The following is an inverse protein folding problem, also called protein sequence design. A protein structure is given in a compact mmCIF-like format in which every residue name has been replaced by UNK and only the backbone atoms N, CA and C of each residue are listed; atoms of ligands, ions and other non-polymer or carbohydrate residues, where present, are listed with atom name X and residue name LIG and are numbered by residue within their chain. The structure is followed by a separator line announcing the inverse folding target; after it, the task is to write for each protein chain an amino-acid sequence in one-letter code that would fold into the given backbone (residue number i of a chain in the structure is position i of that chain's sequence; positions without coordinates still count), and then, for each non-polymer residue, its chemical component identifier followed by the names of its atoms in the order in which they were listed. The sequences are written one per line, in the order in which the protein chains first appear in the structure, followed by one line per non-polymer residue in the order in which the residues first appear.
data_IF_573583170511
#
_entry.id   IF_573583170511
#
_cell.length_a   1.000
_cell.length_b   1.000
_cell.length_c   1.000
_cell.angle_alpha   90.00
_cell.angle_beta   90.00
_cell.angle_gamma   90.00
#
_symmetry.space_group_name_H-M   'P 1'
#
loop_
_entity.id
_entity.type
_entity.pdbx_description
1 polymer ?
#
# COMPACT_ATOMS: atom_id res chain seq x y z
N UNK A 1 -11.95 -8.75 8.07
CA UNK A 1 -12.19 -7.49 8.19
C UNK A 1 -11.55 -6.99 6.50
N UNK A 2 -12.42 -6.31 5.75
CA UNK A 2 -12.08 -6.03 4.09
C UNK A 2 -11.48 -4.75 3.60
N UNK A 3 -11.26 -4.06 4.69
CA UNK A 3 -11.22 -2.65 4.05
C UNK A 3 -9.77 -2.02 4.29
N UNK A 4 -9.19 -1.12 3.02
CA UNK A 4 -7.69 -1.09 2.97
C UNK A 4 -7.64 0.48 3.37
N UNK A 5 -6.98 0.99 4.25
CA UNK A 5 -6.23 2.03 4.48
C UNK A 5 -5.02 2.43 3.56
N UNK A 6 -4.79 3.41 2.31
CA UNK A 6 -3.49 3.46 1.68
C UNK A 6 -2.65 4.95 1.68
N UNK A 7 -1.86 4.85 1.75
CA UNK A 7 -1.11 6.46 1.35
C UNK A 7 -0.23 6.03 0.01
N UNK A 8 0.23 6.67 -0.62
CA UNK A 8 1.04 7.09 -1.70
C UNK A 8 0.30 5.48 -3.04
N UNK A 9 1.11 5.65 -4.27
CA UNK A 9 0.61 4.70 -5.60
C UNK A 9 0.70 3.56 -5.45
N UNK A 10 -0.02 3.08 -5.51
CA UNK A 10 0.03 1.45 -5.32
C UNK A 10 -0.63 0.77 -6.85
N UNK A 11 -0.32 1.43 -8.02
CA UNK A 11 -1.03 1.13 -9.46
C UNK A 11 -2.39 1.51 -10.32
N UNK A 12 -2.41 1.39 -11.32
CA UNK A 12 -4.03 1.34 -12.30
C UNK A 12 -4.50 0.56 -12.12
N UNK A 13 -5.51 0.23 -10.76
CA UNK A 13 -6.37 -0.62 -11.06
C UNK A 13 -7.92 -0.33 -10.46
N UNK A 14 -8.51 -1.12 -10.47
CA UNK A 14 -10.22 -0.51 -9.67
C UNK A 14 -9.75 -0.27 -8.13
N UNK A 15 -9.37 -1.29 -7.80
CA UNK A 15 -9.55 -1.47 -5.95
C UNK A 15 -8.88 0.30 -5.45
N UNK A 16 -7.71 0.56 -6.20
CA UNK A 16 -7.17 1.90 -6.13
C UNK A 16 -7.80 2.94 -6.24
N UNK A 17 -8.25 2.63 -7.59
CA UNK A 17 -9.01 4.06 -7.75
C UNK A 17 -10.83 4.23 -7.45
N UNK A 18 -11.01 3.15 -6.66
CA UNK A 18 -12.37 3.07 -6.15
C UNK A 18 -11.66 3.84 -4.48
N UNK A 19 -10.62 4.42 -4.03
CA UNK A 19 -10.51 5.71 -2.96
C UNK A 19 -11.32 6.90 -3.84
N UNK A 20 -11.58 7.04 -5.14
CA UNK A 20 -11.84 8.22 -5.66
C UNK A 20 -13.61 8.01 -5.63
N UNK A 21 -14.25 7.12 -5.23
CA UNK A 21 -15.51 6.83 -5.63
C UNK A 21 -16.10 7.27 -3.86
N UNK A 22 -15.73 8.08 -3.52
CA UNK A 22 -16.30 8.92 -2.17
C UNK A 22 -17.95 9.41 -1.54
N UNK A 23 -18.21 9.78 -0.79
CA UNK A 23 -19.47 9.92 -0.76
C UNK A 23 -20.58 11.42 -1.22
N UNK A 24 -19.11 12.26 -1.98
CA UNK A 24 -19.80 13.38 -2.88
C UNK A 24 -19.17 12.75 -4.44
N UNK A 25 -19.91 13.28 -5.29
CA UNK A 25 -19.48 14.02 -6.64
C UNK A 25 -18.25 14.63 -6.71
N UNK A 26 -17.47 15.29 -5.58
CA UNK A 26 -16.70 16.09 -5.51
C UNK A 26 -15.37 15.42 -5.06
N UNK A 27 -15.32 14.33 -4.70
CA UNK A 27 -14.09 13.61 -4.14
C UNK A 27 -13.28 13.09 -4.55
N UNK A 28 -12.15 13.85 -4.54
CA UNK A 28 -11.14 13.37 -4.68
C UNK A 28 -9.47 13.41 -3.56
N UNK A 29 -9.76 11.89 -3.22
CA UNK A 29 -9.51 11.59 -1.72
C UNK A 29 -7.77 11.28 -2.08
N UNK A 30 -8.00 10.49 -3.95
CA UNK A 30 -6.30 10.47 -4.10
C UNK A 30 -5.55 11.41 -4.75
N UNK A 31 -5.75 13.01 -4.97
CA UNK A 31 -5.04 13.74 -5.70
C UNK A 31 -3.75 14.01 -4.54
N UNK A 32 -3.83 13.65 -3.67
CA UNK A 32 -2.45 13.88 -2.74
C UNK A 32 -1.52 12.82 -2.91
N UNK A 33 -2.05 11.81 -3.91
CA UNK A 33 -1.31 10.39 -3.87
C UNK A 33 -0.14 10.86 -4.68
N UNK A 34 -0.07 11.29 -5.96
CA UNK A 34 0.31 11.43 -7.54
C UNK A 34 -0.38 12.01 -8.17
N UNK A 35 -1.29 12.11 -8.56
CA UNK A 35 -1.78 12.97 -10.00
C UNK A 35 -3.35 13.03 -9.63
N UNK A 36 -3.36 14.71 -9.72
CA UNK A 36 -4.97 15.17 -9.39
C UNK A 36 -5.54 14.90 -10.34
N UNK A 37 -6.89 14.61 -10.31
CA UNK A 37 -7.64 14.83 -11.42
C UNK A 37 -8.43 13.21 -11.35
N UNK A 38 -8.36 11.90 -11.05
CA UNK A 38 -7.92 10.43 -11.00
C UNK A 38 -9.62 10.13 -11.00
N UNK A 39 -10.39 10.45 -12.29
CA UNK A 39 -11.43 9.97 -12.00
C UNK A 39 -11.82 8.58 -12.12
N UNK A 40 -12.83 7.68 -11.17
CA UNK A 40 -13.31 6.45 -11.54
C UNK A 40 -14.70 5.99 -12.32
N UNK A 41 -14.25 6.45 -13.25
CA UNK A 41 -14.93 6.31 -14.46
C UNK A 41 -14.39 4.44 -14.89
N UNK A 42 -15.95 3.69 -14.86
CA UNK A 42 -15.70 2.17 -15.12
C UNK A 42 -14.89 1.61 -13.37
N UNK A 43 -15.21 1.87 -12.41
CA UNK A 43 -15.02 1.43 -11.34
C UNK A 43 -16.16 0.89 -10.88
N UNK A 44 -16.47 -0.42 -10.88
CA UNK A 44 -17.71 -0.54 -10.08
C UNK A 44 -18.00 0.34 -8.17
N UNK A 45 -18.87 0.57 -8.68
CA UNK A 45 -19.69 1.09 -7.77
C UNK A 45 -19.77 0.34 -6.27
N UNK A 46 -19.58 -0.56 -6.25
CA UNK A 46 -19.92 -1.88 -4.55
C UNK A 46 -18.59 -1.57 -4.06
N UNK A 47 -17.64 -1.16 -4.67
CA UNK A 47 -16.13 -1.16 -4.13
C UNK A 47 -16.00 0.31 -3.31
N UNK A 48 -17.33 0.93 -3.37
CA UNK A 48 -17.02 2.54 -2.28
C UNK A 48 -17.29 2.04 -1.02
N UNK A 49 -16.25 2.81 -0.36
CA UNK A 49 -16.17 2.92 1.10
C UNK A 49 -15.10 1.58 1.81
N UNK A 50 -14.60 0.86 0.42
CA UNK A 50 -13.45 0.12 0.88
C UNK A 50 -12.24 0.52 0.68
N UNK A 51 -11.72 1.38 0.53
CA UNK A 51 -10.12 1.62 0.27
C UNK A 51 -10.48 3.60 0.95
N UNK A 52 -9.51 3.45 1.86
CA UNK A 52 -9.90 4.70 2.42
C UNK A 52 -8.07 5.76 2.09
N UNK A 53 -8.07 6.35 1.54
CA UNK A 53 -6.77 7.57 1.37
C UNK A 53 -6.06 8.09 2.73
N UNK A 54 -4.74 7.93 3.12
CA UNK A 54 -4.43 9.16 4.13
C UNK A 54 -3.45 9.93 3.81
N UNK A 55 -3.16 11.17 4.02
CA UNK A 55 -2.15 11.84 3.92
C UNK A 55 -0.72 11.09 4.45
N UNK A 56 0.64 11.55 3.96
CA UNK A 56 1.72 10.80 4.60
C UNK A 56 2.13 11.98 5.41
N UNK A 57 2.66 11.27 6.81
CA UNK A 57 3.12 12.22 7.74
C UNK A 57 1.72 12.76 8.54
N UNK A 58 0.43 12.39 7.87
CA UNK A 58 -0.14 12.55 9.10
C UNK A 58 -1.04 11.50 9.64
N UNK A 59 -0.05 11.59 11.05
CA UNK A 59 -0.86 10.17 11.43
C UNK A 59 -2.08 10.49 11.99
N UNK A 60 -3.19 11.61 12.53
CA UNK A 60 -3.76 11.45 12.99
C UNK A 60 -5.14 11.49 12.01
N UNK A 61 -4.91 11.58 11.26
CA UNK A 61 -6.04 10.79 9.87
C UNK A 61 -6.27 9.76 9.81
N UNK A 62 -4.96 9.18 9.85
CA UNK A 62 -5.14 7.35 9.55
C UNK A 62 -5.87 6.82 11.16
N UNK A 63 -5.64 7.65 12.64
CA UNK A 63 -5.57 6.97 13.95
C UNK A 63 -7.33 7.33 13.45
N UNK A 64 -7.96 8.35 12.78
CA UNK A 64 -9.52 8.49 12.61
C UNK A 64 -9.81 7.63 11.63
N UNK A 65 -8.94 7.12 10.53
CA UNK A 65 -10.01 6.26 9.76
C UNK A 65 -10.14 5.37 10.48
N UNK A 66 -9.02 4.52 10.85
CA UNK A 66 -9.29 3.23 11.44
C UNK A 66 -10.07 3.20 12.79
N UNK A 67 -10.39 4.15 13.60
CA UNK A 67 -11.33 3.98 14.52
C UNK A 67 -13.07 4.16 13.88
N UNK A 68 -13.34 4.57 12.84
CA UNK A 68 -14.07 4.68 12.02
C UNK A 68 -14.65 3.72 11.34
N UNK A 69 -13.67 2.99 10.22
CA UNK A 69 -13.54 1.75 9.62
C UNK A 69 -13.39 1.00 9.72
N UNK A 70 -13.72 -0.46 9.82
CA UNK A 70 -13.18 -1.75 9.70
C UNK A 70 -11.98 -2.02 8.76
N UNK A 71 -10.93 -1.47 9.19
CA UNK A 71 -9.46 -1.59 8.30
C UNK A 71 -8.72 -2.36 8.96
N UNK A 72 -8.41 -3.20 7.78
CA UNK A 72 -7.61 -4.69 7.87
C UNK A 72 -6.45 -4.48 7.66
N UNK A 73 -6.13 -3.67 6.75
CA UNK A 73 -4.43 -3.25 6.31
C UNK A 73 -4.50 -2.44 6.04
N UNK A 74 -3.02 -1.76 6.62
CA UNK A 74 -2.36 -0.75 5.91
C UNK A 74 -1.51 -0.82 4.64
N UNK A 75 -1.45 -0.07 3.74
CA UNK A 75 -0.52 -0.15 2.42
C UNK A 75 -0.11 0.90 2.35
N UNK A 76 1.19 1.22 2.65
CA UNK A 76 1.45 2.45 2.13
C UNK A 76 3.12 2.36 1.34
N UNK A 77 3.90 3.90 1.16
CA UNK A 77 5.33 4.02 0.23
C UNK A 77 5.51 4.48 1.57
N UNK A 78 6.63 3.44 1.88
CA UNK A 78 7.72 4.12 3.05
C UNK A 78 8.38 5.45 2.85
N UNK A 79 8.67 6.09 1.29
CA UNK A 79 8.75 7.43 1.25
C UNK A 79 8.94 7.44 -0.33
N UNK A 80 8.16 8.28 -0.57
CA UNK A 80 7.62 9.04 -1.79
C UNK A 80 8.68 10.26 -2.07
N UNK A 81 7.52 11.53 -1.81
CA UNK A 81 8.19 13.24 -2.29
C UNK A 81 9.00 13.77 -0.62
N UNK A 82 8.45 13.31 0.56
CA UNK A 82 8.86 13.57 1.60
C UNK A 82 9.42 12.45 2.55
N UNK A 83 10.44 12.75 3.29
CA UNK A 83 11.06 11.87 4.42
C UNK A 83 9.77 11.90 5.44
N UNK A 84 9.47 10.61 5.96
CA UNK A 84 8.83 10.68 7.71
C UNK A 84 9.68 11.35 8.55
N UNK A 85 8.13 12.32 9.14
CA UNK A 85 9.08 13.31 10.17
C UNK A 85 8.17 12.86 11.33
N UNK A 86 8.84 12.80 12.67
CA UNK A 86 8.09 12.92 14.23
C UNK A 86 7.43 11.15 14.43
N UNK A 87 8.37 10.84 14.35
CA UNK A 87 8.53 9.11 13.98
C UNK A 87 7.35 8.55 13.28
N UNK A 88 6.57 9.05 12.32
CA UNK A 88 5.87 8.84 11.57
C UNK A 88 5.54 6.99 11.44
N UNK A 89 6.29 6.30 10.72
CA UNK A 89 6.78 5.13 10.52
C UNK A 89 6.50 4.39 12.17
N UNK A 90 6.55 4.80 12.54
CA UNK A 90 7.15 3.77 13.76
C UNK A 90 5.57 3.69 14.68
N UNK A 91 5.07 5.19 14.91
CA UNK A 91 3.90 4.98 15.14
C UNK A 91 2.81 4.41 14.09
N UNK A 92 2.93 4.56 13.12
CA UNK A 92 2.17 3.63 11.98
C UNK A 92 2.04 2.16 12.47
N UNK A 93 3.88 2.27 12.72
CA UNK A 93 4.25 0.10 12.90
C UNK A 93 3.27 -0.48 14.35
N UNK A 94 3.53 0.69 15.24
CA UNK A 94 3.07 -0.07 16.36
C UNK A 94 1.43 0.19 16.69
N UNK A 95 1.04 1.12 15.74
CA UNK A 95 -0.69 1.43 16.05
C UNK A 95 -1.01 -0.10 15.57
N UNK A 96 -0.53 -0.26 14.34
CA UNK A 96 -1.06 -1.67 13.08
C UNK A 96 -1.15 -2.66 14.11
N UNK A 97 0.33 -2.88 14.81
CA UNK A 97 0.80 -4.25 15.57
C UNK A 97 -0.23 -4.45 17.20
N UNK A 98 -0.43 -3.25 17.28
CA UNK A 98 -1.46 -3.15 18.46
C UNK A 98 -2.92 -3.65 18.24
N UNK A 99 -3.52 -3.26 16.95
CA UNK A 99 -4.61 -3.58 16.56
C UNK A 99 -5.26 -4.55 16.21
N UNK A 100 -4.04 -5.52 15.25
CA UNK A 100 -3.51 -6.80 14.19
C UNK A 100 -3.88 -6.33 13.24
N UNK A 101 -4.05 -5.33 12.67
CA UNK A 101 -4.05 -4.64 11.43
C UNK A 101 -2.47 -4.62 10.75
N UNK A 102 -2.49 -5.55 9.15
CA UNK A 102 -1.58 -6.04 8.49
C UNK A 102 -1.01 -4.66 7.93
N UNK A 103 0.25 -4.32 7.99
CA UNK A 103 1.33 -3.59 7.69
C UNK A 103 1.74 -3.61 6.16
N UNK A 104 1.45 -3.13 5.17
CA UNK A 104 1.99 -3.37 3.77
C UNK A 104 2.94 -2.17 3.37
N UNK A 105 4.11 -2.59 3.06
CA UNK A 105 4.94 -1.41 2.69
C UNK A 105 5.68 -1.45 1.04
N UNK A 106 5.01 -0.60 0.19
CA UNK A 106 4.96 -0.69 -1.22
C UNK A 106 6.82 -0.63 -1.46
N UNK A 107 7.31 -0.67 -1.82
CA UNK A 107 8.68 -0.77 -1.73
C UNK A 107 8.98 -0.78 -3.34
N UNK A 108 7.65 -1.10 -3.95
CA UNK A 108 8.47 -1.17 -5.72
C UNK A 108 8.69 0.16 -6.26
N UNK A 109 8.86 1.01 -5.60
CA UNK A 109 9.53 2.40 -6.33
C UNK A 109 10.59 2.44 -5.68
N UNK A 110 10.85 2.53 -4.02
CA UNK A 110 11.88 2.46 -3.54
C UNK A 110 13.55 1.40 -3.29
N UNK A 111 12.73 0.40 -3.41
CA UNK A 111 13.41 -0.98 -3.13
C UNK A 111 14.56 -0.73 -4.06
N UNK A 112 15.84 -1.37 -3.71
CA UNK A 112 16.73 -1.40 -4.18
C UNK A 112 17.43 -0.04 -4.68
N UNK A 113 17.15 0.91 -4.36
CA UNK A 113 17.56 1.98 -4.82
C UNK A 113 18.70 2.75 -4.06
N UNK A 114 18.04 2.92 -2.50
CA UNK A 114 18.82 3.33 -1.55
C UNK A 114 19.90 2.59 -0.46
N UNK A 115 19.23 1.69 -0.45
CA UNK A 115 19.53 0.37 0.37
C UNK A 115 18.96 -1.07 -0.29
N UNK A 116 20.42 -2.06 0.27
CA UNK A 116 19.94 -3.66 -0.17
C UNK A 116 18.81 -3.77 0.28
N UNK A 117 17.71 -4.10 -0.61
CA UNK A 117 15.83 -4.48 0.29
C UNK A 117 15.42 -3.74 0.06
N UNK A 118 14.38 -3.33 1.69
CA UNK A 118 13.55 -2.24 1.32
C UNK A 118 14.40 -0.75 2.07
N UNK A 119 14.02 0.22 1.58
CA UNK A 119 14.31 1.44 2.29
C UNK A 119 14.02 1.75 4.40
N UNK A 120 12.58 0.80 3.84
CA UNK A 120 12.29 0.42 5.71
C UNK A 120 13.41 0.18 6.56
N UNK A 121 14.08 -0.37 6.38
CA UNK A 121 15.36 -1.32 6.66
C UNK A 121 16.38 0.28 7.42
N UNK A 122 16.76 0.96 6.51
CA UNK A 122 17.04 2.74 7.10
C UNK A 122 16.43 3.26 8.20
N UNK A 123 14.75 3.05 8.22
CA UNK A 123 14.19 3.34 9.26
C UNK A 123 13.81 2.62 10.60
N UNK A 124 14.39 1.63 10.31
CA UNK A 124 14.51 0.46 11.15
C UNK A 124 12.58 0.15 11.74
N UNK A 125 12.09 -0.46 10.95
CA UNK A 125 10.57 -0.34 10.95
C UNK A 125 10.07 -1.81 10.04
N UNK A 126 9.65 -2.82 10.63
CA UNK A 126 9.48 -3.74 9.65
C UNK A 126 7.78 -4.03 9.82
N UNK A 127 7.54 -4.18 8.12
CA UNK A 127 6.15 -4.51 7.74
C UNK A 127 5.87 -6.41 7.94
N UNK A 128 4.57 -5.93 7.92
CA UNK A 128 3.97 -7.50 8.21
C UNK A 128 4.39 -7.90 6.35
N UNK A 129 4.40 -6.89 5.78
CA UNK A 129 4.63 -7.55 4.47
C UNK A 129 5.14 -6.44 3.31
N UNK A 130 6.06 -6.89 2.48
CA UNK A 130 6.87 -5.81 1.54
C UNK A 130 6.70 -5.88 0.16
N UNK A 131 6.43 -5.20 -0.59
CA UNK A 131 5.81 -5.29 -2.34
C UNK A 131 7.47 -5.21 -2.52
N UNK A 132 8.31 -5.87 -3.57
CA UNK A 132 8.94 -4.80 -4.71
C UNK A 132 8.93 -5.17 -6.36
N UNK A 133 9.21 -4.35 -6.60
CA UNK A 133 9.07 -4.25 -8.32
C UNK A 133 10.21 -3.21 -9.07
N UNK A 134 9.97 -2.96 -10.28
CA UNK A 134 11.11 -1.66 -10.96
C UNK A 134 12.50 -2.39 -11.11
N UNK A 135 13.32 -1.61 -9.70
CA UNK A 135 14.84 -1.75 -9.47
C UNK A 135 15.12 -3.16 -9.25
N UNK A 136 14.26 -3.65 -8.79
CA UNK A 136 14.45 -5.54 -8.05
C UNK A 136 14.77 -5.97 -9.40
N UNK A 137 13.76 -6.10 -11.00
CA UNK A 137 13.60 -6.36 -12.02
C UNK A 137 15.15 -6.05 -13.04
N UNK A 138 15.28 -4.51 -12.63
CA UNK A 138 16.24 -3.82 -13.69
C UNK A 138 16.43 -3.67 -14.64
N UNK A 139 15.23 -4.02 -15.48
CA UNK A 139 15.13 -4.45 -16.86
C UNK A 139 14.37 -5.98 -17.23
N UNK A 140 14.07 -6.47 -16.24
CA UNK A 140 13.77 -7.57 -16.02
C UNK A 140 12.10 -8.15 -15.71
N UNK A 141 10.69 -8.51 -15.92
CA UNK A 141 9.72 -8.90 -15.75
C UNK A 141 9.81 -9.67 -14.53
N UNK A 142 10.61 -9.01 -13.53
CA UNK A 142 10.29 -9.76 -11.94
C UNK A 142 9.97 -8.62 -10.70
N UNK A 143 8.70 -9.23 -10.10
CA UNK A 143 7.96 -8.39 -9.04
C UNK A 143 8.52 -9.77 -7.82
N UNK A 144 8.16 -9.38 -6.62
CA UNK A 144 8.48 -10.23 -5.10
C UNK A 144 7.44 -9.62 -4.02
N UNK A 145 6.43 -10.45 -3.70
CA UNK A 145 6.18 -9.92 -1.92
C UNK A 145 6.48 -11.00 -1.22
N UNK A 146 6.86 -10.23 -0.39
CA UNK A 146 7.46 -11.03 0.89
C UNK A 146 6.86 -10.88 2.19
N UNK A 147 7.05 -11.23 3.32
CA UNK A 147 6.17 -10.96 4.15
C UNK A 147 6.53 -11.83 5.25
N UNK A 148 5.69 -12.18 6.63
CA UNK A 148 6.02 -12.81 7.98
C UNK A 148 4.55 -14.52 7.41
N UNK A 149 5.67 -15.45 7.52
CA UNK A 149 5.12 -16.68 7.06
C UNK A 149 3.94 -16.99 7.40
N UNK A 150 3.12 -16.31 8.98
CA UNK A 150 1.92 -16.76 8.85
C UNK A 150 0.72 -16.09 7.99
N UNK A 151 1.20 -14.80 7.70
CA UNK A 151 0.43 -13.72 6.39
C UNK A 151 0.89 -14.98 4.97
N UNK A 152 1.47 -15.13 4.70
CA UNK A 152 1.97 -15.69 3.37
C UNK A 152 1.87 -17.04 3.42
N UNK A 153 1.30 -18.09 3.86
CA UNK A 153 0.41 -19.04 4.06
C UNK A 153 -0.75 -19.01 3.45
N UNK A 154 -2.02 -17.93 3.82
CA UNK A 154 -2.61 -17.49 2.74
C UNK A 154 -3.01 -17.61 1.76
N UNK A 155 -1.54 -17.47 0.71
CA UNK A 155 -1.33 -17.71 -0.55
C UNK A 155 -1.27 -18.67 -1.17
N UNK A 156 -1.26 -19.91 -0.25
CA UNK A 156 -1.36 -21.40 -0.60
C UNK A 156 -2.91 -21.60 -0.91
N UNK A 157 -3.82 -21.09 -0.55
CA UNK A 157 -5.32 -21.01 -1.03
C UNK A 157 -6.02 -20.39 -1.57
N UNK A 158 -4.94 -19.33 -2.07
CA UNK A 158 -5.49 -17.80 -3.21
C UNK A 158 -5.03 -18.16 -4.00
N UNK A 159 -5.96 -17.93 -5.31
CA UNK A 159 -5.31 -18.15 -6.87
C UNK A 159 -4.68 -16.99 -7.07
N UNK A 160 -3.29 -17.34 -7.05
CA UNK A 160 -2.37 -16.14 -8.06
C UNK A 160 -1.95 -16.76 -9.39
N UNK A 161 -1.52 -15.33 -9.80
CA UNK A 161 -0.97 -15.40 -11.39
C UNK A 161 -0.33 -13.87 -11.85
N UNK A 162 0.29 -14.13 -12.85
CA UNK A 162 0.76 -12.65 -13.36
C UNK A 162 1.26 -12.96 -14.93
N UNK A 163 1.18 -11.52 -15.48
CA UNK A 163 1.58 -12.04 -16.84
C UNK A 163 2.74 -12.60 -17.61
N UNK A 164 3.41 -12.71 -16.78
CA UNK A 164 4.47 -13.79 -17.15
C UNK A 164 4.89 -15.03 -16.75
N UNK A 165 3.80 -15.37 -15.72
CA UNK A 165 3.81 -16.73 -15.84
C UNK A 165 4.54 -17.83 -16.70
N UNK A 166 5.51 -18.59 -15.92
CA UNK A 166 6.39 -19.31 -16.66
C UNK A 166 7.48 -18.52 -17.83
N UNK A 167 7.58 -17.85 -17.54
CA UNK A 167 8.75 -16.88 -18.73
C UNK A 167 9.92 -16.96 -17.42
N UNK A 168 10.79 -17.36 -18.53
CA UNK A 168 12.35 -18.10 -18.15
C UNK A 168 13.06 -17.29 -17.68
N UNK A 169 13.04 -15.52 -18.64
CA UNK A 169 14.08 -15.13 -18.16
C UNK A 169 14.17 -14.05 -16.85
N UNK A 170 12.97 -13.99 -16.37
CA UNK A 170 12.83 -13.21 -14.85
C UNK A 170 13.30 -14.18 -13.78
#
# INVERSE_FOLDING_TARGET
KDNVAICGYHGWHDWYLAGNLGNSEDAKDLDTHILPGLEPKGVPSNLRGTIFPFDYNNFEMLESIIKENSIGVVKMEVVRNNPPVNNFLQKVRDLTKKLGIILVFDECTSGFRQAYGGIHKIFEVEPDMAIFGKALGNGYAITSIIGRREIMEHAQSTFISSTFWTERIG
#
